data_IF_455620712644
#
_entry.id   IF_455620712644
#
_cell.length_a   1.000
_cell.length_b   1.000
_cell.length_c   1.000
_cell.angle_alpha   90.00
_cell.angle_beta   90.00
_cell.angle_gamma   90.00
#
_symmetry.space_group_name_H-M   'P 1'
#
loop_
_entity.id
_entity.type
_entity.pdbx_description
1 polymer ?
#
# COMPACT_ATOMS: atom_id res chain seq x y z
N UNK A 1 -22.79 21.69 3.22
CA UNK A 1 -21.56 21.51 2.50
C UNK A 1 -20.25 22.06 2.38
N UNK A 2 -19.96 22.36 3.89
CA UNK A 2 -18.49 23.12 3.74
C UNK A 2 -17.28 22.48 2.84
N UNK A 3 -16.92 22.74 2.09
CA UNK A 3 -15.39 22.45 1.64
C UNK A 3 -14.44 22.05 2.95
N UNK A 4 -14.23 20.38 2.53
CA UNK A 4 -12.90 20.55 3.71
C UNK A 4 -12.21 20.64 3.54
N UNK A 5 -11.58 21.21 4.37
CA UNK A 5 -10.23 22.22 4.27
C UNK A 5 -9.62 21.21 3.29
N UNK A 6 -8.84 22.06 2.20
CA UNK A 6 -7.80 21.37 1.82
C UNK A 6 -6.11 20.89 2.72
N UNK A 7 -6.09 19.76 2.97
CA UNK A 7 -4.87 19.80 3.93
C UNK A 7 -3.45 19.62 2.87
N UNK A 8 -3.31 20.92 2.94
CA UNK A 8 -1.83 21.27 2.19
C UNK A 8 -1.05 20.09 2.42
N UNK A 9 -0.44 19.43 1.04
CA UNK A 9 0.38 18.02 1.23
C UNK A 9 1.62 18.70 1.10
N UNK A 10 2.30 18.17 2.69
CA UNK A 10 3.76 18.41 2.73
C UNK A 10 4.03 17.88 1.26
N UNK A 11 5.38 18.86 0.67
CA UNK A 11 6.06 18.10 -0.71
C UNK A 11 6.98 16.71 -0.78
N UNK A 12 7.35 16.65 0.25
CA UNK A 12 7.83 15.55 0.38
C UNK A 12 7.03 14.08 0.66
N UNK A 13 6.06 14.10 1.12
CA UNK A 13 4.74 13.17 0.99
C UNK A 13 4.46 12.82 -0.31
N UNK A 14 4.69 13.62 -1.42
CA UNK A 14 4.69 13.24 -2.55
C UNK A 14 5.78 12.67 -3.22
N UNK A 15 6.62 12.15 -2.48
CA UNK A 15 7.85 11.50 -2.79
C UNK A 15 7.61 10.35 -2.90
N UNK A 16 8.00 9.08 -3.73
CA UNK A 16 8.22 7.91 -4.25
C UNK A 16 9.59 7.07 -4.36
N UNK A 17 9.33 5.58 -4.45
CA UNK A 17 10.81 5.46 -4.90
C UNK A 17 10.14 4.72 -6.25
N UNK A 18 11.82 4.52 -6.68
CA UNK A 18 11.58 3.12 -7.87
C UNK A 18 12.06 1.36 -7.66
N UNK A 19 11.16 0.41 -8.32
CA UNK A 19 11.14 -0.72 -7.96
C UNK A 19 12.94 -1.05 -8.11
N UNK A 20 13.65 -0.05 -8.88
CA UNK A 20 14.90 -0.58 -8.58
C UNK A 20 15.70 -0.24 -7.36
N UNK A 21 15.61 1.19 -6.85
CA UNK A 21 15.86 1.66 -5.73
C UNK A 21 15.70 0.60 -4.47
N UNK A 22 14.11 -0.17 -4.66
CA UNK A 22 13.84 -1.15 -3.69
C UNK A 22 14.96 -2.01 -3.70
N UNK A 23 15.22 -2.62 -5.07
CA UNK A 23 16.02 -4.01 -4.69
C UNK A 23 17.41 -3.33 -4.30
N UNK A 24 18.11 -2.39 -4.79
CA UNK A 24 19.17 -2.29 -4.66
C UNK A 24 19.08 -1.70 -2.63
N UNK A 25 18.39 -1.11 -2.24
CA UNK A 25 18.37 -0.91 -0.88
C UNK A 25 18.15 -2.27 -0.08
N UNK A 26 17.59 -3.54 -0.85
CA UNK A 26 17.28 -4.85 -0.22
C UNK A 26 18.95 -5.36 -0.47
N UNK A 27 19.75 -5.08 -1.08
CA UNK A 27 20.87 -5.46 -1.29
C UNK A 27 21.70 -4.99 -0.89
N UNK A 28 21.46 -3.87 -1.04
CA UNK A 28 22.95 -2.63 0.13
C UNK A 28 22.59 -3.01 1.37
N UNK A 29 21.59 -3.32 2.47
CA UNK A 29 21.67 -3.83 3.66
C UNK A 29 21.14 -5.40 3.98
N UNK A 30 21.61 -6.16 2.90
CA UNK A 30 21.57 -7.74 3.33
C UNK A 30 20.03 -8.04 3.38
N UNK A 31 19.09 -8.04 3.35
CA UNK A 31 17.74 -8.02 3.80
C UNK A 31 17.64 -9.33 2.56
N UNK A 32 17.10 -10.20 3.56
CA UNK A 32 17.04 -11.61 2.95
C UNK A 32 15.43 -11.85 2.50
N UNK A 33 14.87 -13.17 1.70
CA UNK A 33 13.23 -12.85 1.75
C UNK A 33 12.91 -13.34 2.73
N UNK A 34 13.48 -13.85 4.01
CA UNK A 34 12.24 -13.94 5.59
C UNK A 34 12.19 -12.62 5.68
N UNK A 35 12.89 -11.53 5.43
CA UNK A 35 12.87 -10.27 6.38
C UNK A 35 11.15 -9.80 6.07
N UNK A 36 10.26 -9.42 7.10
CA UNK A 36 9.22 -8.57 6.85
C UNK A 36 9.57 -7.08 6.29
N UNK A 37 8.39 -6.87 5.89
CA UNK A 37 8.41 -4.72 5.92
C UNK A 37 8.29 -4.36 6.96
N UNK A 38 8.06 -5.45 8.01
CA UNK A 38 8.36 -4.11 9.85
C UNK A 38 9.68 -4.35 10.12
N UNK A 39 10.62 -5.48 9.68
CA UNK A 39 11.88 -5.27 9.95
C UNK A 39 12.81 -4.42 9.23
N UNK A 40 12.33 -4.09 7.94
CA UNK A 40 12.63 -3.17 7.24
C UNK A 40 12.30 -1.61 7.76
N UNK A 41 10.98 -1.62 7.85
CA UNK A 41 11.03 0.12 8.93
C UNK A 41 12.32 0.26 10.06
N UNK A 42 12.66 -0.95 10.94
CA UNK A 42 12.85 -0.91 12.17
C UNK A 42 14.67 -0.23 11.50
N UNK A 43 15.20 -0.99 10.45
CA UNK A 43 15.90 -0.70 9.50
C UNK A 43 16.12 1.51 9.28
N UNK A 44 15.17 1.22 8.47
CA UNK A 44 14.57 2.46 8.10
C UNK A 44 14.63 3.85 9.28
N UNK A 45 14.37 3.17 10.26
CA UNK A 45 14.38 4.59 11.61
C UNK A 45 16.01 4.36 11.99
N UNK A 46 16.72 3.65 11.96
CA UNK A 46 18.56 3.46 11.79
C UNK A 46 19.45 4.21 10.95
N UNK A 47 18.54 3.81 9.67
CA UNK A 47 19.03 4.71 8.25
C UNK A 47 18.44 6.10 8.34
N UNK A 48 18.15 6.99 9.07
CA UNK A 48 17.14 7.88 9.22
C UNK A 48 17.26 8.47 10.48
N UNK A 49 18.06 8.45 11.57
CA UNK A 49 18.37 8.37 12.73
C UNK A 49 18.51 9.99 12.76
N UNK A 50 19.98 10.37 12.16
CA UNK A 50 20.43 11.27 11.80
C UNK A 50 19.77 12.65 12.02
N UNK A 51 18.69 12.20 10.58
CA UNK A 51 18.07 13.68 9.45
C UNK A 51 17.13 13.71 9.93
N UNK A 52 16.50 12.33 10.26
CA UNK A 52 14.90 12.38 10.76
C UNK A 52 13.78 12.76 9.82
N UNK A 53 14.47 12.79 8.57
CA UNK A 53 13.87 12.94 7.22
C UNK A 53 13.42 11.77 6.55
N UNK A 54 12.27 11.71 5.76
CA UNK A 54 12.27 10.21 5.20
C UNK A 54 13.27 10.30 4.49
N UNK A 55 13.31 8.61 3.83
CA UNK A 55 14.19 7.70 2.94
C UNK A 55 14.45 8.80 1.62
N UNK A 56 13.00 8.99 1.46
CA UNK A 56 12.73 10.10 -0.51
C UNK A 56 13.25 11.03 -0.03
N UNK A 57 13.34 11.78 1.08
CA UNK A 57 13.76 13.10 0.85
C UNK A 57 15.50 13.14 1.26
N UNK A 58 16.09 11.98 1.92
CA UNK A 58 17.49 11.91 2.07
C UNK A 58 18.07 11.63 0.63
N UNK A 59 17.54 10.65 -0.01
CA UNK A 59 17.89 10.00 -1.63
C UNK A 59 17.20 11.09 -2.45
N UNK A 60 16.91 12.11 -2.35
CA UNK A 60 15.83 12.90 -3.12
C UNK A 60 17.07 13.34 -4.35
N UNK A 61 18.30 13.11 -4.25
CA UNK A 61 19.64 13.67 -5.31
C UNK A 61 20.27 12.48 -5.52
N UNK A 62 19.96 11.01 -4.94
CA UNK A 62 20.86 10.07 -5.28
C UNK A 62 19.96 9.66 -6.68
N UNK A 63 21.06 9.02 -7.30
CA UNK A 63 20.82 7.60 -8.26
C UNK A 63 21.36 6.59 -8.48
N UNK A 64 20.37 5.71 -8.64
CA UNK A 64 20.27 4.21 -8.71
C UNK A 64 21.76 4.03 -9.64
N UNK A 65 22.44 2.52 -9.34
CA UNK A 65 23.62 1.74 -10.49
C UNK A 65 23.42 2.38 -11.44
N UNK A 66 22.27 2.16 -12.09
CA UNK A 66 22.10 2.73 -13.79
C UNK A 66 22.14 4.02 -13.98
N UNK A 67 22.14 5.24 -13.44
CA UNK A 67 22.42 6.35 -13.09
C UNK A 67 20.92 7.37 -13.29
N UNK A 68 20.16 6.54 -13.01
CA UNK A 68 18.88 7.14 -12.72
C UNK A 68 18.38 7.87 -11.61
N UNK A 69 17.27 9.01 -11.54
CA UNK A 69 16.72 9.56 -10.42
C UNK A 69 16.16 8.06 -9.44
N UNK A 70 16.47 7.74 -7.99
CA UNK A 70 16.13 6.75 -6.79
C UNK A 70 14.53 7.12 -6.63
N UNK A 71 14.91 8.56 -6.86
CA UNK A 71 13.45 8.88 -6.05
C UNK A 71 12.84 10.11 -6.98
N UNK A 72 11.18 10.23 -6.77
CA UNK A 72 10.65 11.23 -7.56
C UNK A 72 9.13 11.20 -7.21
N UNK A 73 8.84 12.12 -8.09
CA UNK A 73 6.76 11.92 -7.72
C UNK A 73 6.28 10.35 -7.76
N UNK A 74 5.45 10.69 -7.02
CA UNK A 74 5.14 8.85 -6.94
C UNK A 74 3.23 8.86 -8.16
N UNK A 75 3.50 7.86 -8.72
CA UNK A 75 2.20 7.50 -9.55
C UNK A 75 1.64 6.57 -8.92
N UNK A 76 1.81 5.89 -8.04
CA UNK A 76 0.91 4.78 -7.49
C UNK A 76 1.35 4.79 -5.86
N UNK A 77 0.01 4.57 -5.55
CA UNK A 77 -0.13 4.38 -3.85
C UNK A 77 0.01 2.71 -3.16
N UNK A 78 1.21 2.67 -2.61
CA UNK A 78 1.54 0.93 -2.25
C UNK A 78 0.63 0.31 -0.91
N UNK A 79 -0.63 -0.08 -1.05
CA UNK A 79 -0.71 -0.76 0.40
C UNK A 79 -0.35 -2.03 0.30
N UNK A 80 0.46 -2.38 1.59
CA UNK A 80 0.91 -3.50 1.54
C UNK A 80 0.90 -3.47 3.27
N UNK A 81 0.75 -4.91 3.77
CA UNK A 81 1.10 -5.25 5.36
C UNK A 81 2.65 -5.36 5.76
N UNK A 82 2.52 -4.92 6.91
CA UNK A 82 4.26 -4.61 7.32
C UNK A 82 4.35 -6.20 7.69
N UNK A 83 3.59 -6.87 8.13
CA UNK A 83 3.88 -8.05 8.17
C UNK A 83 4.36 -9.08 7.19
N UNK A 84 4.41 -9.14 5.97
CA UNK A 84 4.54 -9.43 5.35
C UNK A 84 6.13 -9.25 4.22
N UNK A 85 6.67 -10.04 3.60
CA UNK A 85 8.15 -10.39 3.22
C UNK A 85 8.40 -9.28 2.24
N UNK A 86 9.84 -8.51 2.64
CA UNK A 86 9.75 -7.33 1.81
C UNK A 86 10.21 -7.37 0.54
N UNK A 87 10.89 -8.89 0.37
CA UNK A 87 11.18 -8.95 -1.20
C UNK A 87 10.42 -9.45 -1.75
N UNK A 88 9.29 -10.08 -0.94
CA UNK A 88 8.19 -9.98 -2.45
C UNK A 88 7.28 -9.09 -2.27
N UNK A 89 7.10 -8.04 -1.67
CA UNK A 89 6.98 -6.54 -2.06
C UNK A 89 6.92 -6.75 -3.20
N UNK A 90 8.64 -6.05 -3.13
CA UNK A 90 9.91 -5.81 -4.73
C UNK A 90 9.48 -6.63 -5.71
N UNK A 91 9.26 -7.60 -5.07
CA UNK A 91 8.98 -8.72 -7.10
C UNK A 91 7.43 -8.22 -7.18
N UNK A 92 6.69 -8.48 -6.36
CA UNK A 92 5.57 -7.86 -6.94
C UNK A 92 5.03 -6.46 -7.39
N UNK A 93 5.86 -5.31 -6.95
CA UNK A 93 5.49 -4.51 -8.07
C UNK A 93 6.86 -4.09 -8.74
N UNK A 94 7.54 -5.22 -8.54
CA UNK A 94 8.14 -5.39 -10.34
C UNK A 94 7.61 -5.96 -11.38
N UNK A 95 6.54 -7.01 -11.10
CA UNK A 95 5.73 -7.23 -11.93
C UNK A 95 4.57 -6.73 -12.07
N UNK A 96 4.19 -5.59 -10.99
CA UNK A 96 3.15 -4.58 -11.64
C UNK A 96 3.50 -3.81 -12.51
N UNK A 97 4.78 -3.36 -12.20
CA UNK A 97 5.16 -2.49 -13.76
C UNK A 97 5.29 -2.92 -14.80
N UNK A 98 6.09 -4.28 -14.95
CA UNK A 98 5.88 -4.78 -16.14
C UNK A 98 4.72 -5.35 -17.05
N UNK A 99 3.72 -5.76 -15.88
CA UNK A 99 2.20 -5.95 -16.54
C UNK A 99 1.77 -4.72 -17.43
N UNK A 100 2.41 -3.31 -16.92
CA UNK A 100 1.38 -2.37 -17.19
C UNK A 100 1.89 -1.70 -18.04
N UNK A 101 3.30 -2.88 -18.79
CA UNK A 101 4.54 -1.72 -19.45
C UNK A 101 4.90 -0.02 -19.08
N UNK A 102 4.89 -0.19 -18.22
CA UNK A 102 5.24 1.01 -17.21
C UNK A 102 7.04 1.02 -17.40
N UNK A 103 7.35 2.45 -17.43
CA UNK A 103 8.72 2.73 -17.67
C UNK A 103 9.26 2.64 -16.71
N UNK A 104 10.53 1.82 -16.33
CA UNK A 104 10.79 1.01 -14.46
C UNK A 104 11.61 2.93 -14.05
N UNK A 105 12.32 3.15 -15.27
CA UNK A 105 13.32 4.44 -15.13
C UNK A 105 12.47 5.71 -14.56
N UNK A 106 11.51 5.53 -14.83
CA UNK A 106 10.27 6.87 -14.44
C UNK A 106 9.51 6.76 -13.69
N UNK A 107 9.24 5.45 -12.93
CA UNK A 107 8.32 5.05 -12.50
C UNK A 107 8.40 5.00 -10.80
N UNK A 108 7.62 5.70 -10.17
CA UNK A 108 7.70 5.88 -8.84
C UNK A 108 6.46 5.49 -7.89
N UNK A 109 6.76 4.77 -6.98
CA UNK A 109 5.85 4.18 -5.98
C UNK A 109 6.10 5.06 -4.63
N UNK A 110 4.76 5.11 -4.01
CA UNK A 110 5.09 5.92 -2.89
C UNK A 110 4.96 4.54 -1.64
N UNK A 111 5.81 4.10 -1.26
CA UNK A 111 5.68 3.08 0.04
C UNK A 111 6.15 3.76 1.52
N UNK A 112 5.39 3.67 1.94
CA UNK A 112 5.03 4.07 3.12
C UNK A 112 6.11 4.10 3.99
N UNK A 113 7.02 3.24 4.04
CA UNK A 113 8.48 3.17 4.70
C UNK A 113 9.45 3.83 4.51
N UNK A 114 9.61 4.38 3.28
CA UNK A 114 10.32 5.42 2.71
C UNK A 114 9.92 6.74 2.44
N UNK A 115 8.32 7.22 2.18
CA UNK A 115 7.93 8.20 2.02
C UNK A 115 7.15 9.00 3.47
N UNK A 116 7.45 8.22 4.23
CA UNK A 116 7.10 9.12 5.71
C UNK A 116 8.11 9.06 6.55
N UNK A 117 8.16 10.30 7.23
CA UNK A 117 9.17 10.28 8.55
C UNK A 117 8.85 9.53 9.35
N UNK A 118 9.69 8.37 9.27
CA UNK A 118 9.35 7.78 10.21
C UNK A 118 9.47 8.19 12.05
N UNK A 119 10.17 9.29 12.09
CA UNK A 119 10.46 9.91 13.81
C UNK A 119 9.74 10.83 13.84
N UNK A 120 8.47 11.21 12.98
CA UNK A 120 7.35 12.29 12.91
C UNK A 120 6.35 11.85 12.55
N UNK A 121 5.88 10.45 13.18
CA UNK A 121 5.02 9.48 12.33
C UNK A 121 3.45 10.26 12.43
N UNK A 122 3.29 11.38 13.61
CA UNK A 122 2.05 12.14 13.83
C UNK A 122 1.67 12.69 13.02
N UNK A 123 3.36 13.98 12.76
CA UNK A 123 2.73 14.88 11.11
C UNK A 123 2.13 14.43 10.36
N UNK A 124 2.82 13.36 9.69
CA UNK A 124 3.10 12.36 8.52
C UNK A 124 1.11 11.81 8.15
N UNK A 125 1.12 10.80 9.01
CA UNK A 125 0.04 9.80 9.13
C UNK A 125 -1.29 10.49 9.04
N UNK A 126 -1.26 11.75 9.36
CA UNK A 126 -2.77 12.05 8.85
C UNK A 126 -2.42 12.81 7.58
N UNK A 127 -1.56 12.70 6.69
CA UNK A 127 -1.35 13.54 5.48
C UNK A 127 -2.01 12.05 4.07
N UNK A 128 -1.85 10.79 4.52
CA UNK A 128 -1.59 9.68 4.15
C UNK A 128 -3.28 9.49 3.29
N UNK A 129 -4.05 10.01 3.65
CA UNK A 129 -5.61 10.24 3.09
C UNK A 129 -5.16 11.02 2.15
N UNK A 130 -4.65 12.89 2.15
CA UNK A 130 -4.56 13.56 0.99
C UNK A 130 -3.27 13.12 0.47
N UNK A 131 -2.83 11.94 0.63
CA UNK A 131 -1.52 11.79 -0.54
C UNK A 131 -1.92 10.97 -1.47
N UNK A 132 -2.82 9.78 -1.14
CA UNK A 132 -3.67 8.57 -1.65
C UNK A 132 -4.67 9.23 -2.78
N UNK A 133 -5.40 10.42 -2.01
CA UNK A 133 -6.16 11.05 -3.32
C UNK A 133 -5.06 11.59 -4.30
N UNK A 134 -4.27 12.82 -4.20
CA UNK A 134 -3.42 13.21 -4.45
C UNK A 134 -2.81 12.19 -5.65
N UNK A 135 -2.38 11.45 -5.70
CA UNK A 135 -2.05 10.04 -6.79
C UNK A 135 -2.85 9.56 -7.33
N UNK A 136 -4.15 9.17 -6.79
CA UNK A 136 -5.58 9.06 -7.55
C UNK A 136 -4.98 7.43 -8.10
N UNK A 137 -3.92 6.74 -7.71
CA UNK A 137 -3.81 5.43 -8.12
C UNK A 137 -3.59 4.73 -6.39
N UNK A 138 -4.11 3.49 -6.79
CA UNK A 138 -3.73 2.33 -5.13
C UNK A 138 -3.50 0.87 -5.72
N UNK A 139 -2.41 0.58 -5.07
CA UNK A 139 -1.51 -1.06 -5.88
C UNK A 139 -1.74 -1.60 -4.36
N UNK A 140 -2.87 -2.84 -4.28
CA UNK A 140 -2.77 -3.20 -3.54
C UNK A 140 -1.86 -5.24 -3.60
N UNK A 141 -1.10 -4.64 -2.55
CA UNK A 141 -0.29 -6.14 -2.60
C UNK A 141 -0.65 -7.35 -1.92
N UNK A 142 -1.19 -8.59 -2.53
CA UNK A 142 -1.64 -9.43 -1.60
C UNK A 142 -0.05 -10.48 -1.48
N UNK A 143 0.17 -10.90 -0.06
CA UNK A 143 1.15 -11.85 0.12
C UNK A 143 0.80 -12.97 1.52
N UNK A 144 0.78 -13.88 1.53
CA UNK A 144 0.04 -14.83 0.57
C UNK A 144 -1.21 -14.06 -0.25
N UNK A 145 -1.91 -14.79 -1.41
CA UNK A 145 -2.82 -14.93 -1.63
C UNK A 145 -4.01 -15.47 -1.19
N UNK A 146 -3.50 -17.02 -0.82
CA UNK A 146 -4.89 -17.46 -0.20
C UNK A 146 -4.45 -17.35 1.75
N UNK A 147 -4.02 -16.27 2.40
CA UNK A 147 -4.04 -15.69 3.28
C UNK A 147 -3.85 -14.65 3.44
N UNK A 148 -4.47 -13.02 2.85
CA UNK A 148 -3.77 -11.94 2.40
C UNK A 148 -3.70 -11.41 3.93
N UNK A 149 -2.85 -11.19 3.65
CA UNK A 149 -2.54 -10.08 5.43
C UNK A 149 -3.12 -8.49 4.88
N UNK A 150 -2.89 -8.20 4.25
CA UNK A 150 -3.22 -7.10 3.55
C UNK A 150 -5.13 -6.85 3.99
N UNK A 151 -5.53 -7.78 3.56
CA UNK A 151 -7.19 -7.96 3.72
C UNK A 151 -7.85 -7.84 5.37
N UNK A 152 -6.60 -8.25 6.12
CA UNK A 152 -7.28 -8.78 7.59
C UNK A 152 -6.79 -7.26 8.42
N UNK A 153 -5.41 -6.26 7.91
CA UNK A 153 -4.81 -5.40 8.15
C UNK A 153 -6.18 -3.97 8.82
N UNK A 154 -6.47 -3.41 9.40
CA UNK A 154 -7.36 -2.13 9.81
C UNK A 154 -6.81 -0.62 8.75
N UNK A 155 -5.58 -0.79 8.89
CA UNK A 155 -4.86 0.46 7.82
C UNK A 155 -4.98 0.06 6.38
N UNK A 156 -5.00 -1.00 5.92
CA UNK A 156 -5.25 -1.60 4.56
C UNK A 156 -6.26 -1.34 4.32
N UNK A 157 -7.36 -1.90 4.99
CA UNK A 157 -8.63 -1.83 4.61
C UNK A 157 -9.42 -0.12 4.43
N UNK A 158 -8.66 0.52 5.59
CA UNK A 158 -8.79 2.07 5.96
C UNK A 158 -8.41 2.80 4.06
N UNK A 159 -6.56 2.37 3.73
CA UNK A 159 -6.88 2.49 2.00
C UNK A 159 -7.48 2.44 1.40
N UNK A 160 -8.19 1.04 1.20
CA UNK A 160 -9.09 0.68 0.11
C UNK A 160 -10.62 1.58 0.47
N UNK A 161 -10.51 1.84 1.63
CA UNK A 161 -11.65 2.73 1.82
C UNK A 161 -12.03 4.28 0.91
N UNK A 162 -10.51 4.78 0.98
CA UNK A 162 -9.93 6.02 0.17
C UNK A 162 -10.35 6.20 -0.93
N UNK A 163 -9.69 5.06 -1.18
CA UNK A 163 -9.96 4.21 -2.82
C UNK A 163 -10.96 4.65 -3.58
N UNK A 164 -12.26 3.81 -2.33
CA UNK A 164 -13.72 3.60 -3.00
C UNK A 164 -14.26 5.36 -2.91
N UNK A 165 -14.42 5.88 -1.97
CA UNK A 165 -14.53 6.99 -2.01
C UNK A 165 -14.02 8.50 -2.76
N UNK A 166 -12.81 8.20 -3.14
CA UNK A 166 -12.10 9.17 -4.19
C UNK A 166 -12.36 8.72 -5.64
N UNK A 167 -12.93 7.85 -5.38
CA UNK A 167 -12.82 6.88 -7.02
C UNK A 167 -11.82 6.92 -7.56
N UNK A 168 -10.73 6.66 -6.89
CA UNK A 168 -9.40 6.06 -7.52
C UNK A 168 -9.07 4.96 -7.60
N UNK A 169 -8.25 4.54 -8.82
CA UNK A 169 -8.03 3.28 -8.99
C UNK A 169 -7.28 2.60 -8.23
N UNK A 170 -7.98 0.84 -8.00
CA UNK A 170 -7.77 -0.11 -6.87
C UNK A 170 -6.88 -1.32 -8.20
N UNK A 171 -6.49 -1.71 -7.81
CA UNK A 171 -5.73 -2.80 -8.20
C UNK A 171 -4.23 -3.70 -7.64
N UNK A 172 -4.74 -4.76 -8.57
CA UNK A 172 -4.09 -6.12 -7.42
C UNK A 172 -3.11 -6.20 -7.14
N UNK A 173 -1.68 -6.72 -7.11
CA UNK A 173 -0.41 -7.59 -7.33
C UNK A 173 -0.17 -8.41 -6.21
N UNK A 174 0.65 -8.72 -6.71
CA UNK A 174 1.54 -10.35 -6.17
C UNK A 174 2.50 -9.98 -6.89
N UNK A 175 3.59 -11.46 -5.99
CA UNK A 175 4.69 -11.64 -6.02
C UNK A 175 4.58 -12.85 -7.32
N UNK A 176 5.34 -13.14 -8.31
CA UNK A 176 5.17 -13.55 -9.87
C UNK A 176 4.90 -15.29 -8.84
N UNK A 177 5.15 -15.94 -8.36
CA UNK A 177 4.80 -17.27 -7.66
C UNK A 177 3.64 -17.29 -7.10
N UNK A 178 3.46 -16.60 -6.60
CA UNK A 178 2.00 -16.15 -5.62
C UNK A 178 0.44 -15.86 -6.80
N UNK A 179 1.32 -15.24 -7.64
CA UNK A 179 0.46 -14.72 -9.09
C UNK A 179 0.30 -15.92 -9.45
N UNK A 180 1.22 -16.71 -9.80
CA UNK A 180 0.72 -18.41 -10.30
C UNK A 180 0.13 -19.29 -9.85
N UNK A 181 -0.31 -19.26 -8.63
CA UNK A 181 -0.43 -19.64 -7.60
C UNK A 181 -2.19 -19.21 -7.73
N UNK A 182 -2.03 -18.15 -7.69
CA UNK A 182 -3.65 -17.52 -7.75
C UNK A 182 -4.35 -18.09 -9.17
N UNK A 183 -3.71 -17.87 -10.38
CA UNK A 183 -4.42 -18.17 -11.43
C UNK A 183 -4.58 -19.63 -11.86
N UNK A 184 -3.78 -20.29 -11.33
CA UNK A 184 -4.33 -21.88 -11.53
C UNK A 184 -5.12 -22.22 -10.59
N UNK A 185 -5.17 -21.70 -9.48
CA UNK A 185 -6.70 -21.75 -8.62
C UNK A 185 -7.79 -21.04 -8.79
N UNK A 186 -7.51 -19.94 -9.71
CA UNK A 186 -8.80 -19.06 -10.43
C UNK A 186 -9.16 -20.06 -11.29
N UNK A 187 -8.50 -21.26 -11.72
CA UNK A 187 -8.94 -21.81 -13.00
C UNK A 187 -9.62 -22.84 -12.52
N UNK A 188 -9.50 -23.68 -10.99
CA UNK A 188 -10.26 -24.95 -10.57
C UNK A 188 -10.97 -24.72 -9.88
N UNK A 189 -11.37 -22.82 -9.11
CA UNK A 189 -12.51 -23.25 -7.94
C UNK A 189 -12.26 -21.22 -7.88
N UNK A 190 -12.70 -20.65 -9.14
CA UNK A 190 -13.09 -19.40 -9.43
C UNK A 190 -13.76 -18.41 -7.98
N UNK A 191 -15.00 -19.70 -7.58
CA UNK A 191 -15.75 -18.94 -6.55
C UNK A 191 -15.09 -18.82 -5.01
N UNK A 192 -14.55 -20.35 -4.70
CA UNK A 192 -13.30 -20.23 -3.64
C UNK A 192 -12.59 -19.27 -3.59
N UNK A 193 -12.02 -19.11 -4.58
CA UNK A 193 -10.93 -17.52 -4.35
C UNK A 193 -11.63 -16.73 -3.90
N UNK A 194 -12.95 -16.22 -4.83
CA UNK A 194 -13.79 -15.06 -4.54
C UNK A 194 -14.21 -15.33 -3.28
N UNK A 195 -14.74 -16.19 -2.63
CA UNK A 195 -15.51 -16.05 -1.08
C UNK A 195 -14.23 -16.08 -0.22
N UNK A 196 -12.60 -16.48 -0.57
CA UNK A 196 -11.66 -16.29 0.42
C UNK A 196 -11.07 -14.90 0.36
N UNK A 197 -10.75 -13.95 -0.77
CA UNK A 197 -10.69 -12.87 -0.89
C UNK A 197 -11.34 -11.43 -0.50
N UNK A 198 -12.75 -12.03 -0.26
CA UNK A 198 -13.56 -11.29 0.37
C UNK A 198 -14.64 -11.66 1.42
N UNK A 199 -14.05 -12.45 2.44
CA UNK A 199 -14.69 -12.95 3.86
C UNK A 199 -14.12 -12.10 4.66
N UNK A 200 -12.89 -10.67 4.64
CA UNK A 200 -12.57 -10.26 5.72
C UNK A 200 -13.83 -9.11 5.82
N UNK A 201 -14.10 -8.43 7.29
CA UNK A 201 -14.76 -7.68 7.83
C UNK A 201 -13.82 -6.63 8.75
N UNK A 202 -14.15 -4.98 8.21
CA UNK A 202 -13.18 -3.88 8.90
C UNK A 202 -13.28 -4.00 10.44
N UNK A 203 -14.57 -4.64 10.57
CA UNK A 203 -14.95 -4.61 12.52
C UNK A 203 -14.13 -5.41 12.91
N UNK A 204 -13.52 -6.49 12.62
CA UNK A 204 -12.61 -7.75 13.31
C UNK A 204 -11.32 -7.88 12.88
N UNK A 205 -11.17 -6.84 11.72
CA UNK A 205 -9.94 -6.46 11.35
C UNK A 205 -8.80 -6.33 12.58
N UNK A 206 -7.08 -6.82 12.10
CA UNK A 206 -6.12 -7.25 13.11
C UNK A 206 -5.70 -5.10 12.95
N UNK A 207 -5.37 -4.87 14.53
CA UNK A 207 -4.78 -3.08 14.72
C UNK A 207 -3.91 -3.57 15.98
N UNK A 208 -2.59 -2.91 15.26
CA UNK A 208 -1.17 -2.72 16.23
C UNK A 208 -1.43 -1.54 17.05
N UNK A 209 -2.75 -0.70 16.97
CA UNK A 209 -2.43 0.19 18.12
C UNK A 209 -4.33 0.28 18.41
N UNK A 210 -4.74 -0.13 19.49
CA UNK A 210 -6.25 -0.02 19.46
C UNK A 210 -6.79 1.17 19.25
N UNK A 211 -6.43 2.40 19.47
CA UNK A 211 -7.03 3.85 18.98
C UNK A 211 -7.33 3.82 17.76
N UNK A 212 -6.61 3.06 16.51
CA UNK A 212 -7.00 3.53 15.27
C UNK A 212 -8.02 2.66 15.04
N UNK A 213 -8.48 1.44 15.81
CA UNK A 213 -10.13 0.98 15.11
C UNK A 213 -10.69 2.01 15.31
N UNK A 214 -10.97 2.44 16.90
CA UNK A 214 -11.85 3.60 17.17
C UNK A 214 -11.77 4.58 15.96
N UNK A 215 -10.95 4.76 15.43
CA UNK A 215 -10.47 5.89 14.68
C UNK A 215 -10.85 6.01 13.33
N UNK A 216 -10.64 4.88 12.77
CA UNK A 216 -10.79 4.44 11.17
C UNK A 216 -12.58 4.20 11.16
N UNK A 217 -13.28 3.27 12.09
CA UNK A 217 -14.17 2.95 12.06
C UNK A 217 -15.27 4.30 11.94
N UNK A 218 -14.74 5.52 13.13
CA UNK A 218 -15.27 7.17 12.63
C UNK A 218 -14.73 7.52 11.62
N UNK A 219 -14.29 7.14 11.05
CA UNK A 219 -13.31 7.91 9.48
C UNK A 219 -15.02 7.36 8.55
N UNK A 220 -14.92 5.81 8.48
CA UNK A 220 -15.79 5.00 7.77
C UNK A 220 -17.58 5.68 7.60
N UNK A 221 -17.50 6.22 9.45
CA UNK A 221 -18.70 6.38 9.78
C UNK A 221 -18.83 7.81 9.15
N UNK A 222 -18.22 9.16 9.16
CA UNK A 222 -18.15 10.44 8.95
C UNK A 222 -18.42 10.37 6.69
N UNK A 223 -17.58 9.53 6.14
CA UNK A 223 -17.30 9.13 4.91
C UNK A 223 -18.56 8.26 4.40
N UNK A 224 -19.17 7.75 4.98
CA UNK A 224 -20.42 7.05 4.54
C UNK A 224 -21.78 7.41 5.24
N UNK A 225 -21.92 8.21 6.33
CA UNK A 225 -22.68 7.87 6.61
C UNK A 225 -22.77 7.66 8.36
N UNK A 226 -24.01 7.55 9.31
CA UNK A 226 -23.56 7.40 10.33
C UNK A 226 -24.42 5.79 11.17
N UNK A 227 -23.61 4.90 11.83
CA UNK A 227 -24.31 3.89 12.14
C UNK A 227 -24.07 2.42 11.39
N UNK A 228 -24.24 1.01 11.45
CA UNK A 228 -23.84 -0.20 11.60
C UNK A 228 -23.91 -0.08 9.79
N UNK A 229 -24.72 0.66 8.87
CA UNK A 229 -25.05 0.89 7.83
C UNK A 229 -24.34 1.24 7.16
N UNK A 230 -23.12 2.04 7.56
CA UNK A 230 -21.83 2.35 6.76
C UNK A 230 -20.83 1.49 7.02
N UNK A 231 -20.65 0.61 7.57
CA UNK A 231 -19.50 -0.48 7.88
C UNK A 231 -20.05 -1.39 6.68
N UNK A 232 -21.26 -1.90 6.97
CA UNK A 232 -21.62 -2.91 6.18
C UNK A 232 -21.45 -2.84 4.52
N UNK A 233 -21.82 -0.89 4.06
CA UNK A 233 -21.84 -0.40 2.67
C UNK A 233 -20.49 -1.12 3.22
N UNK A 234 -19.07 -0.29 3.55
CA UNK A 234 -18.07 -0.12 3.23
C UNK A 234 -17.79 -1.57 3.12
N UNK A 235 -17.52 -2.87 3.89
CA UNK A 235 -17.60 -3.83 3.59
C UNK A 235 -18.22 -4.17 2.54
N UNK A 236 -19.31 -4.14 1.86
CA UNK A 236 -19.94 -4.65 0.52
C UNK A 236 -18.89 -3.49 -0.55
N UNK A 237 -18.57 -2.45 -0.62
CA UNK A 237 -18.32 -2.06 -1.83
C UNK A 237 -16.81 -2.64 -1.58
N UNK A 238 -16.24 -2.08 -1.01
CA UNK A 238 -14.75 -3.04 -1.16
C UNK A 238 -14.65 -4.19 -1.53
N UNK A 239 -15.34 -5.44 -1.21
CA UNK A 239 -15.24 -6.71 -1.50
C UNK A 239 -16.10 -6.47 -2.99
N UNK A 240 -16.28 -5.56 -3.54
CA UNK A 240 -17.18 -5.63 -4.69
C UNK A 240 -15.72 -4.67 -5.94
N UNK A 241 -14.66 -3.82 -5.16
CA UNK A 241 -14.00 -3.95 -5.43
C UNK A 241 -12.63 -4.97 -6.28
N UNK A 242 -12.48 -5.37 -4.90
CA UNK A 242 -11.45 -6.84 -5.17
C UNK A 242 -12.11 -7.35 -6.03
N UNK A 243 -13.37 -7.62 -6.52
CA UNK A 243 -13.94 -8.52 -7.14
C UNK A 243 -13.97 -7.95 -8.98
N UNK A 244 -13.70 -7.07 -9.09
CA UNK A 244 -13.42 -5.90 -10.17
C UNK A 244 -11.85 -5.83 -10.59
N UNK A 245 -11.64 -5.95 -9.71
CA UNK A 245 -10.17 -5.78 -9.40
C UNK A 245 -9.08 -7.30 -10.27
N UNK A 246 -10.12 -8.62 -9.32
CA UNK A 246 -9.30 -9.76 -9.70
C UNK A 246 -10.02 -10.37 -10.83
N UNK A 247 -10.91 -9.34 -11.90
CA UNK A 247 -10.99 -9.57 -13.07
C UNK A 247 -9.73 -10.03 -14.03
N UNK A 248 -9.03 -8.95 -13.73
CA UNK A 248 -7.19 -8.76 -14.32
C UNK A 248 -6.84 -9.95 -14.11
N UNK A 249 -6.74 -11.02 -13.83
CA UNK A 249 -6.22 -12.26 -13.29
C UNK A 249 -7.07 -13.68 -13.91
N UNK A 250 -7.87 -13.61 -15.01
CA UNK A 250 -9.06 -14.57 -15.25
C UNK A 250 -9.16 -14.43 -17.04
#
# INVERSE_FOLDING_TARGET
>A
LQPTAHVEISPHMLLGVSVRFLKEFARWHRIDAGASSLSVGELVLGVTSVTRLSVCEQMRWAVTEDAMPAVGRAAHFVSHAHACSFVKLCDALGAYVAMHALDEASTYLWVDLFSIRQHDLEADIVQVAPVEQAIGSVVLVLDPWDRPVSLTRIWCLFELLQSLHDGVSLELTLAPDEQRRLVAELQRDYTGVLRLLTAFDVRTADVSVEADRALILQMIASTFGEGEGSVDYFNRETRAALRRALSAFS
#
